data_IF_777638901620
#
_entry.id   IF_777638901620
#
_cell.length_a   1.000
_cell.length_b   1.000
_cell.length_c   1.000
_cell.angle_alpha   90.00
_cell.angle_beta   90.00
_cell.angle_gamma   90.00
#
_symmetry.space_group_name_H-M   'P 1'
#
loop_
_entity.id
_entity.type
_entity.pdbx_description
1 polymer ?
#
# COMPACT_ATOMS: atom_id res chain seq x y z
N UNK A 1 -24.36 -0.23 0.13
CA UNK A 1 -23.23 -0.96 -0.62
C UNK A 1 -22.23 -1.66 -0.88
N UNK A 2 -21.57 -2.85 -0.52
CA UNK A 2 -20.16 -2.99 -0.46
C UNK A 2 -19.72 -3.30 -2.07
N UNK A 3 -18.45 -3.19 -2.17
CA UNK A 3 -18.26 -3.70 -3.73
C UNK A 3 -16.58 -3.96 -3.16
N UNK A 4 -16.22 -4.97 -3.48
CA UNK A 4 -15.19 -5.86 -3.81
C UNK A 4 -13.84 -5.78 -5.08
N UNK A 5 -13.08 -5.09 -4.78
CA UNK A 5 -12.07 -5.40 -6.00
C UNK A 5 -11.36 -6.20 -5.76
N UNK A 6 -11.70 -7.52 -6.39
CA UNK A 6 -10.48 -8.45 -6.44
C UNK A 6 -9.45 -8.67 -8.05
N UNK A 7 -8.32 -8.39 -7.27
CA UNK A 7 -7.52 -8.64 -8.59
C UNK A 7 -6.51 -9.84 -8.36
N UNK A 8 -6.78 -10.46 -9.76
CA UNK A 8 -5.88 -11.89 -9.71
C UNK A 8 -4.87 -12.05 -11.25
N UNK A 9 -4.20 -13.09 -11.41
CA UNK A 9 -3.11 -13.21 -12.03
C UNK A 9 -2.47 -14.71 -11.79
N UNK A 10 -2.60 -16.04 -12.72
CA UNK A 10 -2.32 -17.34 -11.83
C UNK A 10 -3.01 -17.51 -10.82
N UNK A 11 -4.09 -17.52 -10.36
CA UNK A 11 -4.35 -17.71 -8.51
C UNK A 11 -5.13 -18.53 -8.88
N UNK A 12 -5.10 -19.91 -9.53
CA UNK A 12 -6.07 -21.02 -9.22
C UNK A 12 -5.94 -21.55 -8.25
N UNK A 13 -4.97 -21.89 -7.32
CA UNK A 13 -4.49 -22.73 -6.45
C UNK A 13 -5.13 -21.36 -5.02
N UNK A 14 -5.09 -20.52 -4.97
CA UNK A 14 -5.66 -20.05 -3.60
C UNK A 14 -6.92 -19.11 -4.06
N UNK A 15 -7.00 -18.48 -4.94
CA UNK A 15 -9.04 -18.05 -5.13
C UNK A 15 -10.25 -18.32 -4.93
N UNK A 16 -10.15 -19.70 -4.57
CA UNK A 16 -11.21 -20.68 -3.89
C UNK A 16 -11.50 -20.51 -3.21
N UNK A 17 -10.00 -20.50 -1.99
CA UNK A 17 -10.44 -19.90 -0.65
C UNK A 17 -10.82 -18.27 -0.24
N UNK A 18 -9.81 -17.83 -0.97
CA UNK A 18 -10.00 -16.29 -1.00
C UNK A 18 -11.79 -15.79 -1.28
N UNK A 19 -12.03 -16.00 -2.60
CA UNK A 19 -13.76 -15.99 -2.79
C UNK A 19 -15.11 -16.69 -1.86
N UNK A 20 -14.77 -17.88 -1.79
CA UNK A 20 -15.45 -18.29 -0.13
C UNK A 20 -15.57 -17.63 0.71
N UNK A 21 -14.30 -17.01 1.57
CA UNK A 21 -14.26 -16.01 2.69
C UNK A 21 -14.42 -14.92 2.69
N UNK A 22 -15.01 -14.18 1.22
CA UNK A 22 -15.72 -13.00 0.58
C UNK A 22 -17.15 -13.18 0.98
N UNK A 23 -17.03 -14.14 0.42
CA UNK A 23 -19.04 -14.81 0.19
C UNK A 23 -19.77 -14.70 1.24
N UNK A 24 -19.12 -15.60 2.59
CA UNK A 24 -19.43 -16.32 4.05
C UNK A 24 -19.05 -14.87 4.87
N UNK A 25 -18.85 -13.19 4.20
CA UNK A 25 -18.72 -12.25 4.98
C UNK A 25 -20.60 -11.94 5.41
N UNK A 26 -20.53 -11.16 6.40
CA UNK A 26 -21.97 -10.60 6.94
C UNK A 26 -21.38 -9.18 7.63
N UNK A 27 -22.22 -7.83 7.26
CA UNK A 27 -22.89 -8.12 5.63
C UNK A 27 -22.14 -8.77 4.46
N UNK A 28 -23.24 -9.01 3.54
CA UNK A 28 -22.17 -9.65 2.30
C UNK A 28 -22.13 -8.96 1.66
N UNK A 29 -20.92 -8.93 0.45
CA UNK A 29 -20.78 -8.15 -0.82
C UNK A 29 -21.89 -7.67 -1.52
N UNK A 30 -22.70 -6.67 -1.63
CA UNK A 30 -23.35 -6.31 -3.11
C UNK A 30 -22.78 -6.79 -4.54
N UNK A 31 -21.32 -6.68 -4.59
CA UNK A 31 -20.59 -7.45 -5.84
C UNK A 31 -19.01 -7.60 -5.60
N UNK A 32 -18.63 -8.68 -6.19
CA UNK A 32 -17.34 -8.45 -6.37
C UNK A 32 -17.21 -7.65 -8.22
N UNK A 33 -16.29 -6.95 -8.34
CA UNK A 33 -15.25 -7.31 -9.55
C UNK A 33 -13.78 -7.47 -9.31
N UNK A 34 -14.02 -8.63 -10.35
CA UNK A 34 -12.86 -9.38 -10.47
C UNK A 34 -12.02 -8.45 -11.41
N UNK A 35 -10.62 -7.95 -11.40
CA UNK A 35 -9.79 -7.51 -12.47
C UNK A 35 -9.01 -8.92 -12.62
N UNK A 36 -8.56 -9.49 -14.14
CA UNK A 36 -7.90 -10.36 -14.21
C UNK A 36 -7.06 -10.30 -14.99
N UNK A 37 -5.72 -10.01 -14.73
CA UNK A 37 -4.70 -9.93 -15.27
C UNK A 37 -3.82 -10.89 -16.11
N UNK A 38 -4.21 -11.19 -17.24
CA UNK A 38 -4.01 -12.14 -18.18
C UNK A 38 -3.88 -13.24 -17.54
N UNK A 39 -4.52 -14.32 -16.26
CA UNK A 39 -4.65 -15.67 -16.31
C UNK A 39 -4.80 -16.76 -17.41
N UNK A 40 -4.20 -17.38 -17.34
CA UNK A 40 -3.55 -18.58 -18.23
C UNK A 40 -4.21 -20.07 -17.19
N UNK A 41 -4.72 -19.74 -16.19
CA UNK A 41 -4.80 -20.99 -15.48
C UNK A 41 -6.28 -20.97 -15.08
N UNK A 42 -7.08 -21.97 -14.36
CA UNK A 42 -8.68 -22.10 -13.98
C UNK A 42 -8.88 -20.54 -12.99
N UNK A 43 -7.95 -19.60 -13.13
CA UNK A 43 -8.34 -18.76 -11.68
C UNK A 43 -9.61 -17.78 -12.38
N UNK A 44 -10.25 -17.68 -12.99
CA UNK A 44 -11.56 -16.95 -13.44
C UNK A 44 -12.58 -17.50 -13.15
N UNK A 45 -12.58 -19.32 -14.10
CA UNK A 45 -13.73 -20.31 -13.80
C UNK A 45 -13.85 -20.55 -12.78
N UNK A 46 -13.06 -20.49 -11.29
CA UNK A 46 -12.92 -20.83 -10.07
C UNK A 46 -13.91 -19.50 -9.37
N UNK A 47 -13.44 -18.55 -10.08
CA UNK A 47 -14.36 -17.18 -9.41
C UNK A 47 -15.83 -17.21 -10.07
N UNK A 48 -16.12 -17.34 -11.14
CA UNK A 48 -17.01 -17.57 -11.83
C UNK A 48 -18.24 -18.51 -11.31
N UNK A 49 -17.73 -19.82 -11.16
CA UNK A 49 -18.59 -20.88 -10.67
C UNK A 49 -19.02 -20.77 -8.87
N UNK A 50 -18.09 -20.38 -8.50
CA UNK A 50 -18.14 -20.44 -6.67
C UNK A 50 -19.19 -19.21 -6.44
N UNK A 51 -19.20 -17.99 -7.15
CA UNK A 51 -20.05 -17.12 -6.95
C UNK A 51 -21.65 -17.21 -7.79
N UNK A 52 -21.68 -17.95 -9.11
CA UNK A 52 -22.42 -18.50 -9.62
C UNK A 52 -23.50 -19.73 -8.56
N UNK A 53 -22.68 -20.38 -7.80
CA UNK A 53 -23.19 -21.51 -6.71
C UNK A 53 -23.59 -20.88 -5.67
N UNK A 54 -23.24 -19.85 -5.29
CA UNK A 54 -23.53 -18.50 -3.86
C UNK A 54 -25.01 -18.10 -4.45
N UNK A 55 -24.82 -17.91 -5.55
CA UNK A 55 -25.97 -16.89 -5.69
C UNK A 55 -27.59 -17.85 -6.14
N UNK A 56 -27.11 -19.61 -6.49
CA UNK A 56 -27.84 -20.35 -6.47
C UNK A 56 -28.59 -20.67 -5.20
N UNK A 57 -27.57 -20.97 -4.10
CA UNK A 57 -27.87 -20.90 -2.73
C UNK A 57 -28.80 -19.98 -1.85
N UNK A 58 -28.98 -18.84 -2.92
CA UNK A 58 -29.98 -17.49 -2.52
C UNK A 58 -29.25 -15.98 -2.14
N UNK A 59 -27.84 -16.15 -2.11
CA UNK A 59 -26.56 -15.40 -1.99
C UNK A 59 -27.03 -13.87 -2.42
N UNK A 60 -26.80 -12.74 -2.72
CA UNK A 60 -27.07 -11.43 -3.32
C UNK A 60 -25.77 -11.11 -4.27
N UNK A 61 -24.48 -11.23 -4.21
CA UNK A 61 -23.45 -10.94 -4.48
C UNK A 61 -23.41 -10.83 -6.12
N UNK A 62 -23.15 -9.91 -6.50
CA UNK A 62 -22.82 -9.65 -8.38
C UNK A 62 -21.48 -10.15 -8.43
N UNK A 63 -21.24 -10.26 -9.74
CA UNK A 63 -19.83 -10.51 -10.28
C UNK A 63 -19.66 -10.20 -11.27
N UNK A 64 -18.76 -8.78 -11.76
CA UNK A 64 -18.21 -8.36 -12.90
C UNK A 64 -16.84 -8.50 -12.87
N UNK A 65 -16.90 -9.71 -14.48
CA UNK A 65 -15.51 -9.94 -14.41
C UNK A 65 -14.72 -8.59 -15.28
N UNK A 66 -13.62 -8.36 -15.27
CA UNK A 66 -13.09 -7.46 -16.27
C UNK A 66 -11.60 -8.38 -16.36
N UNK A 67 -11.05 -8.56 -17.49
CA UNK A 67 -10.24 -9.73 -18.08
C UNK A 67 -9.15 -8.59 -18.93
N UNK A 68 -8.19 -8.95 -18.85
CA UNK A 68 -6.93 -8.06 -19.55
C UNK A 68 -6.16 -9.00 -20.51
N UNK A 69 -5.67 -8.68 -21.62
CA UNK A 69 -4.72 -8.90 -22.46
C UNK A 69 -3.96 -7.95 -23.42
N UNK A 70 -3.26 -7.64 -23.46
CA UNK A 70 -2.46 -7.81 -22.23
C UNK A 70 -2.32 -7.98 -20.74
N UNK A 71 -1.52 -8.08 -20.49
CA UNK A 71 -1.67 -7.92 -18.43
C UNK A 71 -1.18 -6.42 -18.17
N UNK A 72 -1.84 -5.55 -17.18
CA UNK A 72 -1.66 -4.44 -17.33
C UNK A 72 -1.01 -4.16 -16.20
N UNK A 73 -0.54 -4.98 -15.42
CA UNK A 73 0.12 -5.05 -13.92
C UNK A 73 -0.72 -4.91 -12.56
N UNK A 74 -0.25 -4.87 -11.50
CA UNK A 74 -1.26 -5.27 -10.34
C UNK A 74 -2.37 -3.45 -10.22
N UNK A 75 -0.84 -2.36 -10.11
CA UNK A 75 -1.73 -1.02 -10.34
C UNK A 75 -2.67 -0.54 -11.02
N UNK A 76 -2.65 -1.22 -12.25
CA UNK A 76 -3.27 -0.79 -13.41
C UNK A 76 -4.82 -1.74 -13.56
N UNK A 77 -4.13 -2.67 -12.96
CA UNK A 77 -5.08 -3.77 -12.60
C UNK A 77 -6.52 -3.59 -11.28
N UNK A 78 -5.71 -3.17 -10.60
CA UNK A 78 -6.51 -2.50 -9.59
C UNK A 78 -7.03 -1.34 -9.88
N UNK A 79 -6.81 -0.02 -10.41
CA UNK A 79 -7.25 0.77 -11.12
C UNK A 79 -8.32 0.38 -11.84
N UNK A 80 -8.73 -0.43 -12.89
CA UNK A 80 -9.51 -1.08 -13.79
C UNK A 80 -10.80 -1.09 -12.58
N UNK A 81 -10.77 -1.96 -11.36
CA UNK A 81 -11.20 -2.30 -10.63
C UNK A 81 -11.85 -1.76 -9.83
N UNK A 82 -11.27 -0.98 -9.47
CA UNK A 82 -11.75 0.48 -8.41
C UNK A 82 -12.55 1.28 -9.52
N UNK A 83 -12.49 1.47 -10.21
CA UNK A 83 -13.13 2.56 -11.80
C UNK A 83 -14.59 1.66 -11.78
N UNK A 84 -14.84 0.66 -11.83
CA UNK A 84 -15.93 -0.12 -11.83
C UNK A 84 -16.67 -0.42 -10.56
N UNK A 85 -15.84 -0.51 -9.44
CA UNK A 85 -16.97 -0.28 -7.84
C UNK A 85 -18.11 0.58 -8.24
N UNK A 86 -19.25 0.18 -7.49
CA UNK A 86 -19.95 0.97 -7.35
C UNK A 86 -20.98 1.01 -6.07
N UNK A 87 -19.98 0.09 -5.33
CA UNK A 87 -20.60 0.02 -3.93
C UNK A 87 -19.88 1.76 -3.34
N UNK A 88 -20.48 2.25 -2.50
CA UNK A 88 -20.18 3.28 -1.29
C UNK A 88 -19.14 2.62 -0.86
N UNK A 89 -18.47 1.68 -0.29
CA UNK A 89 -17.42 1.34 0.33
C UNK A 89 -16.80 0.13 -0.37
N UNK A 90 -15.40 -0.07 -0.54
CA UNK A 90 -14.73 -0.45 -1.88
C UNK A 90 -13.50 -1.16 -0.60
N UNK A 91 -13.64 -2.56 -0.19
CA UNK A 91 -12.88 -3.48 0.11
C UNK A 91 -11.49 -3.92 -1.19
N UNK A 92 -10.69 -3.70 -0.54
CA UNK A 92 -9.18 -4.41 -1.58
C UNK A 92 -9.46 -5.66 -1.40
N UNK A 93 -9.21 -7.09 -2.42
CA UNK A 93 -8.76 -7.78 -2.44
C UNK A 93 -7.35 -8.52 -2.91
N UNK A 94 -6.28 -9.47 -2.43
CA UNK A 94 -5.95 -10.11 -3.14
C UNK A 94 -5.98 -11.66 -3.57
N UNK A 95 -5.61 -12.31 -4.35
CA UNK A 95 -6.01 -13.48 -4.53
C UNK A 95 -5.80 -14.82 -3.60
N UNK A 96 -5.11 -14.32 -2.93
CA UNK A 96 -4.29 -15.33 -1.87
C UNK A 96 -4.21 -15.12 -0.31
N UNK A 97 -5.14 -14.90 -0.31
CA UNK A 97 -5.60 -14.38 1.52
C UNK A 97 -6.71 -15.13 2.11
N UNK A 98 -7.10 -14.70 3.13
CA UNK A 98 -8.85 -15.47 3.32
C UNK A 98 -8.80 -14.59 4.72
N UNK A 99 -10.16 -14.03 4.06
CA UNK A 99 -10.55 -13.03 5.31
C UNK A 99 -11.86 -14.07 6.45
N UNK A 100 -11.34 -13.35 7.49
CA UNK A 100 -11.74 -13.73 8.49
C UNK A 100 -13.22 -13.22 8.88
N UNK A 101 -14.19 -14.01 9.78
CA UNK A 101 -15.79 -13.73 9.84
C UNK A 101 -15.81 -12.54 10.35
N UNK A 102 -16.54 -11.42 9.87
CA UNK A 102 -17.06 -10.09 10.71
C UNK A 102 -15.74 -8.51 9.89
N UNK A 103 -14.82 -9.19 9.01
CA UNK A 103 -14.19 -8.24 8.34
C UNK A 103 -14.81 -6.54 7.67
N UNK A 104 -16.01 -7.53 7.20
CA UNK A 104 -16.72 -6.14 6.81
C UNK A 104 -17.93 -5.68 7.83
N UNK A 105 -18.57 -6.08 8.56
CA UNK A 105 -19.09 -5.89 9.51
C UNK A 105 -18.18 -4.84 10.48
N UNK A 106 -17.09 -5.20 10.74
CA UNK A 106 -16.24 -4.26 11.69
C UNK A 106 -16.08 -2.81 10.90
N UNK A 107 -15.88 -2.97 9.28
CA UNK A 107 -15.39 -1.92 7.97
C UNK A 107 -16.50 -1.08 8.44
N UNK A 108 -18.42 -1.65 8.48
CA UNK A 108 -19.24 -0.86 8.45
C UNK A 108 -19.11 0.02 9.61
N UNK A 109 -19.31 -0.47 10.61
CA UNK A 109 -19.31 0.52 12.13
C UNK A 109 -18.09 0.95 11.95
N UNK A 110 -16.96 0.65 11.88
CA UNK A 110 -15.70 2.16 11.45
C UNK A 110 -16.30 3.41 10.95
N UNK A 111 -16.57 3.15 9.48
CA UNK A 111 -17.13 4.18 8.66
C UNK A 111 -18.41 4.64 8.86
N UNK A 112 -19.54 3.91 9.87
CA UNK A 112 -20.47 4.47 10.25
C UNK A 112 -20.26 5.33 11.11
N UNK A 113 -19.70 4.80 12.49
CA UNK A 113 -19.21 6.10 13.20
C UNK A 113 -18.17 7.28 12.96
N UNK A 114 -17.79 6.99 12.25
CA UNK A 114 -16.75 8.38 11.35
C UNK A 114 -17.36 8.93 10.39
N UNK A 115 -17.97 9.66 9.57
CA UNK A 115 -18.37 10.14 8.64
C UNK A 115 -17.35 10.83 7.51
N UNK A 116 -16.08 10.89 8.52
CA UNK A 116 -15.57 11.81 7.46
C UNK A 116 -13.96 10.25 7.08
N UNK A 117 -14.08 9.67 7.96
CA UNK A 117 -13.37 8.12 7.76
C UNK A 117 -13.57 7.79 5.94
N UNK A 118 -12.15 8.28 5.35
CA UNK A 118 -11.98 7.71 3.74
C UNK A 118 -11.10 6.33 3.28
N UNK A 119 -10.66 5.99 4.85
CA UNK A 119 -9.72 4.55 4.58
C UNK A 119 -9.70 4.47 5.91
N UNK A 120 -10.26 2.87 5.81
CA UNK A 120 -9.77 1.80 6.75
C UNK A 120 -8.72 1.17 6.40
N UNK A 121 -7.78 0.45 7.07
CA UNK A 121 -6.53 -0.64 7.27
C UNK A 121 -7.22 -1.72 8.26
N UNK A 122 -6.32 -2.58 8.43
CA UNK A 122 -6.37 -3.44 9.56
C UNK A 122 -4.92 -4.36 9.68
N UNK A 123 -4.97 -4.81 10.80
CA UNK A 123 -3.45 -5.56 10.73
C UNK A 123 -4.09 -6.90 10.25
N UNK A 124 -3.28 -7.76 9.92
CA UNK A 124 -3.35 -9.32 9.75
C UNK A 124 -2.32 -10.21 10.41
N UNK A 125 -2.91 -11.30 10.48
CA UNK A 125 -1.95 -12.62 10.66
C UNK A 125 -1.59 -12.99 9.58
N UNK A 126 -0.19 -13.89 9.74
CA UNK A 126 0.61 -14.19 8.77
C UNK A 126 0.52 -15.12 8.40
N UNK A 127 0.15 -16.33 7.94
CA UNK A 127 0.22 -17.40 7.47
C UNK A 127 1.38 -17.69 6.29
N UNK A 128 1.66 -19.20 6.59
CA UNK A 128 2.65 -19.72 5.11
C UNK A 128 1.51 -20.01 3.90
N UNK A 129 1.82 -20.57 2.89
CA UNK A 129 1.48 -21.25 1.40
C UNK A 129 0.07 -22.03 1.72
N UNK A 130 0.56 -23.08 2.92
CA UNK A 130 -0.56 -24.23 3.38
C UNK A 130 -1.71 -23.52 4.67
N UNK A 131 -1.40 -22.15 4.87
CA UNK A 131 -2.61 -21.59 5.89
C UNK A 131 -1.77 -21.94 7.49
N UNK A 132 -0.44 -22.15 7.04
CA UNK A 132 -0.61 -22.22 8.77
C UNK A 132 0.24 -21.30 9.37
N UNK A 133 -0.38 -20.82 10.58
CA UNK A 133 0.52 -19.16 11.26
C UNK A 133 1.79 -19.69 11.07
N UNK A 134 2.50 -18.12 10.97
CA UNK A 134 3.90 -17.89 11.26
C UNK A 134 4.36 -17.09 12.39
N UNK A 135 3.10 -17.09 13.29
CA UNK A 135 3.51 -16.72 15.05
C UNK A 135 3.39 -14.97 14.54
N UNK A 136 3.24 -14.21 13.83
CA UNK A 136 3.05 -12.95 13.96
C UNK A 136 2.44 -12.19 13.03
N UNK A 137 2.21 -11.04 12.90
CA UNK A 137 1.17 -9.88 12.76
C UNK A 137 1.99 -9.34 11.44
N UNK A 138 0.90 -8.72 10.37
CA UNK A 138 1.64 -8.31 9.50
C UNK A 138 2.54 -6.78 9.98
N UNK A 139 1.45 -6.37 10.95
CA UNK A 139 2.41 -4.62 11.52
C UNK A 139 3.54 -5.11 12.62
N UNK A 140 3.79 -6.42 12.66
CA UNK A 140 4.93 -6.49 13.81
C UNK A 140 5.95 -7.18 12.65
N UNK A 141 5.51 -7.67 11.35
CA UNK A 141 6.36 -8.19 10.73
C UNK A 141 6.89 -6.79 9.53
N UNK A 142 5.82 -5.60 9.39
CA UNK A 142 6.69 -4.43 9.10
C UNK A 142 7.40 -3.26 10.40
N UNK A 143 7.48 -4.06 11.47
CA UNK A 143 8.38 -3.61 12.45
C UNK A 143 7.51 -1.93 12.81
N UNK A 144 6.05 -2.16 12.86
CA UNK A 144 5.31 -0.80 13.17
C UNK A 144 5.46 0.00 14.80
N UNK A 145 6.43 0.75 15.20
CA UNK A 145 6.45 1.46 16.36
C UNK A 145 5.63 1.31 16.75
N UNK A 146 5.18 1.74 18.48
CA UNK A 146 4.11 1.83 19.19
C UNK A 146 3.68 3.85 18.43
N UNK A 147 4.31 4.34 18.74
CA UNK A 147 4.04 5.65 18.15
C UNK A 147 3.37 5.69 16.44
N UNK A 148 3.77 5.07 15.61
CA UNK A 148 3.38 4.78 14.18
C UNK A 148 1.76 4.08 14.21
N UNK A 149 1.70 3.14 15.01
CA UNK A 149 0.40 2.66 15.52
C UNK A 149 -0.33 3.48 15.81
N UNK A 150 -0.09 4.25 17.53
CA UNK A 150 -0.83 5.10 17.93
C UNK A 150 -0.97 6.40 16.30
N UNK A 151 -0.24 6.90 15.84
CA UNK A 151 -0.70 7.95 14.87
C UNK A 151 -1.41 7.06 13.83
N UNK A 152 -1.72 5.93 13.30
CA UNK A 152 -3.11 5.63 12.23
C UNK A 152 -3.73 4.97 12.78
N UNK A 153 -4.11 4.86 14.70
CA UNK A 153 -5.59 4.39 15.14
C UNK A 153 -5.77 5.81 15.60
N UNK A 154 -5.66 7.10 15.34
CA UNK A 154 -6.17 8.15 15.86
C UNK A 154 -5.45 9.20 15.96
N UNK A 155 -4.33 9.22 15.48
CA UNK A 155 -3.19 10.69 15.87
C UNK A 155 -2.88 10.83 14.53
N UNK A 156 -1.66 11.17 14.15
CA UNK A 156 -1.54 12.15 13.10
C UNK A 156 -1.11 10.81 12.23
N UNK A 157 -1.99 10.18 11.04
CA UNK A 157 -1.90 9.19 10.13
C UNK A 157 -1.02 9.97 9.09
N UNK A 158 -1.03 11.23 8.68
CA UNK A 158 -0.26 11.83 7.25
C UNK A 158 0.63 11.64 7.93
N UNK A 159 0.99 12.14 9.14
CA UNK A 159 2.94 13.01 9.55
C UNK A 159 3.53 11.08 9.81
N UNK A 160 2.50 10.41 9.66
CA UNK A 160 2.82 8.79 10.30
C UNK A 160 3.47 8.26 8.60
N UNK A 161 2.41 8.90 7.33
CA UNK A 161 2.50 7.99 5.65
C UNK A 161 3.66 8.64 5.23
N UNK A 162 3.61 9.71 5.82
CA UNK A 162 4.64 10.50 4.87
C UNK A 162 6.10 9.92 5.52
N UNK A 163 6.43 9.26 6.19
CA UNK A 163 8.00 9.10 6.78
C UNK A 163 8.10 7.64 6.10
N UNK A 164 6.94 7.05 5.96
CA UNK A 164 7.25 5.78 5.27
C UNK A 164 5.38 4.85 4.93
N UNK A 165 5.28 3.91 4.40
CA UNK A 165 4.32 3.25 3.92
C UNK A 165 4.18 1.92 5.71
N UNK A 166 2.70 2.08 5.93
CA UNK A 166 2.13 0.70 7.01
C UNK A 166 1.01 0.02 6.61
N UNK A 167 0.46 0.47 5.59
CA UNK A 167 -0.55 0.18 5.16
C UNK A 167 -0.52 -0.94 3.70
N UNK A 168 -1.45 -2.15 3.79
CA UNK A 168 -1.33 -3.25 2.81
C UNK A 168 -2.40 -3.23 2.20
N UNK A 169 -2.46 -3.47 0.93
CA UNK A 169 -3.51 -3.53 -0.21
C UNK A 169 -4.71 -4.44 0.22
N UNK A 170 -4.28 -5.49 0.62
CA UNK A 170 -5.47 -6.63 1.17
C UNK A 170 -6.03 -6.19 2.66
N UNK A 171 -5.48 -5.34 3.30
CA UNK A 171 -6.14 -5.03 4.59
C UNK A 171 -7.40 -4.16 4.24
N UNK A 172 -7.10 -3.40 3.53
CA UNK A 172 -7.84 -1.59 3.11
C UNK A 172 -9.53 -1.93 2.73
N UNK A 173 -10.05 -1.02 3.44
CA UNK A 173 -11.42 -0.67 2.43
C UNK A 173 -11.71 0.70 2.99
N UNK A 174 -12.40 1.50 1.86
CA UNK A 174 -12.06 3.07 1.08
C UNK A 174 -13.50 3.10 0.99
N UNK A 175 -14.06 4.68 1.37
CA UNK A 175 -15.08 5.32 0.41
C UNK A 175 -14.67 5.54 -0.71
N UNK A 176 -15.84 5.06 -1.56
CA UNK A 176 -15.44 5.55 -3.12
C UNK A 176 -15.09 6.92 -3.43
N UNK A 177 -15.60 7.73 -2.46
CA UNK A 177 -15.27 8.87 -2.89
C UNK A 177 -13.71 9.30 -2.86
N UNK A 178 -12.86 8.73 -2.50
CA UNK A 178 -11.80 8.65 -2.27
C UNK A 178 -11.14 8.61 -3.61
N UNK A 179 -11.95 8.23 -4.42
CA UNK A 179 -11.10 7.61 -5.56
C UNK A 179 -11.13 9.10 -6.56
N UNK A 180 -12.42 10.21 -6.29
CA UNK A 180 -12.03 11.52 -7.15
C UNK A 180 -10.94 12.08 -6.29
N UNK A 181 -10.38 11.60 -5.06
CA UNK A 181 -9.06 12.79 -4.59
C UNK A 181 -8.01 12.13 -5.31
N UNK A 182 -7.94 10.16 -5.58
CA UNK A 182 -6.79 9.73 -5.62
C UNK A 182 -6.47 9.78 -7.00
N UNK A 183 -7.60 9.20 -7.72
CA UNK A 183 -7.24 8.98 -9.42
C UNK A 183 -6.83 10.20 -9.91
N UNK A 184 -6.05 10.22 -10.90
CA UNK A 184 -5.11 8.54 -11.73
C UNK A 184 -4.19 8.65 -10.58
N UNK A 185 -3.64 7.44 -10.45
CA UNK A 185 -2.37 7.11 -9.53
C UNK A 185 -0.77 7.06 -10.32
N UNK A 186 -0.34 8.28 -10.38
CA UNK A 186 1.14 8.47 -10.66
C UNK A 186 2.06 6.95 -10.52
N UNK A 187 2.97 7.39 -11.55
CA UNK A 187 4.28 6.34 -12.14
C UNK A 187 4.67 6.11 -10.61
N UNK A 188 5.18 4.85 -10.18
CA UNK A 188 6.06 4.63 -9.16
C UNK A 188 5.27 4.52 -7.82
N UNK A 189 4.29 4.63 -7.59
CA UNK A 189 3.37 4.72 -6.06
C UNK A 189 2.72 3.45 -6.53
N UNK A 190 2.55 2.53 -5.29
CA UNK A 190 1.39 1.29 -5.40
C UNK A 190 0.21 1.94 -5.17
N UNK A 191 -0.61 1.70 -5.31
CA UNK A 191 -2.04 1.96 -5.52
C UNK A 191 -2.38 1.90 -4.19
N UNK A 192 -2.44 1.21 -3.15
CA UNK A 192 -2.68 0.86 -1.62
C UNK A 192 -1.71 2.25 -0.72
N UNK A 193 -0.49 2.42 -1.07
CA UNK A 193 0.37 3.28 -0.78
C UNK A 193 -0.48 4.84 -0.90
N UNK A 194 -0.85 4.98 -2.32
CA UNK A 194 -1.22 6.24 -2.80
C UNK A 194 -2.41 6.52 -2.10
N UNK A 195 -3.46 5.51 -2.40
CA UNK A 195 -5.10 5.75 -1.45
C UNK A 195 -4.27 6.00 -0.34
N UNK A 196 -3.58 5.59 0.75
CA UNK A 196 -3.35 5.80 1.91
C UNK A 196 -3.12 6.94 2.53
N UNK A 197 -1.61 7.68 1.25
CA UNK A 197 -1.43 9.25 1.89
C UNK A 197 -2.26 10.05 1.51
N UNK A 198 -2.67 9.73 0.13
CA UNK A 198 -4.12 10.72 0.05
C UNK A 198 -5.42 11.08 0.80
N UNK A 199 -6.06 9.31 1.46
CA UNK A 199 -6.83 9.55 2.58
C UNK A 199 -6.49 10.27 3.55
N UNK A 200 -5.48 10.20 4.23
CA UNK A 200 -4.89 10.53 5.20
C UNK A 200 -4.68 12.57 4.97
N UNK A 201 -4.34 12.80 3.77
CA UNK A 201 -4.01 14.29 3.69
C UNK A 201 -5.78 14.98 3.47
N UNK A 202 -6.57 14.23 3.08
CA UNK A 202 -7.57 14.95 2.30
C UNK A 202 -8.78 14.66 3.84
N UNK A 203 -8.50 13.54 4.33
CA UNK A 203 -9.67 13.56 5.68
C UNK A 203 -9.35 12.73 6.66
N UNK A 204 -9.65 11.22 6.33
CA UNK A 204 -9.04 10.72 7.86
C UNK A 204 -8.84 9.29 6.94
N UNK A 205 -7.41 8.86 7.48
CA UNK A 205 -7.27 7.45 7.85
C UNK A 205 -7.32 6.38 9.23
N UNK A 206 -7.71 5.44 9.33
CA UNK A 206 -7.61 4.54 10.62
C UNK A 206 -7.08 3.19 10.65
N UNK A 207 -6.57 2.91 11.42
CA UNK A 207 -5.92 1.52 11.95
C UNK A 207 -6.73 1.30 12.22
N UNK A 208 -7.56 -0.37 11.70
CA UNK A 208 -8.14 -1.06 13.30
C UNK A 208 -6.85 -1.89 14.27
N UNK A 209 -6.48 -2.11 14.58
CA UNK A 209 -5.62 -3.43 15.38
C UNK A 209 -6.07 -4.88 14.99
N UNK A 210 -6.92 -4.98 15.00
CA UNK A 210 -7.68 -6.46 14.96
C UNK A 210 -7.04 -7.24 13.79
N UNK A 211 -6.58 -8.10 13.24
CA UNK A 211 -6.11 -9.05 12.71
C UNK A 211 -7.37 -10.00 11.78
N UNK A 212 -7.64 -8.86 10.64
CA UNK A 212 -9.10 -9.33 10.11
C UNK A 212 -9.35 -10.48 9.11
N UNK A 213 -7.66 -10.28 8.23
CA UNK A 213 -7.59 -11.61 7.45
C UNK A 213 -6.16 -12.39 8.05
N UNK A 214 -6.16 -13.58 7.15
CA UNK A 214 -4.85 -14.10 6.53
C UNK A 214 -4.47 -13.83 5.56
N UNK A 215 -3.33 -13.18 6.12
CA UNK A 215 -2.31 -12.38 4.62
C UNK A 215 -1.09 -13.75 4.72
N UNK A 216 -1.72 -14.24 3.42
CA UNK A 216 -0.31 -14.96 2.69
C UNK A 216 0.79 -15.27 2.78
N UNK A 217 1.57 -15.75 2.89
CA UNK A 217 3.18 -15.54 2.15
C UNK A 217 3.73 -16.68 1.42
N UNK A 218 3.84 -17.09 0.65
CA UNK A 218 4.63 -17.69 -0.69
C UNK A 218 5.52 -17.58 -1.62
N UNK A 219 6.11 -18.25 -2.85
CA UNK A 219 7.22 -17.70 -3.88
C UNK A 219 6.58 -16.53 -4.32
N UNK A 220 5.45 -16.87 -4.74
CA UNK A 220 4.84 -15.99 -6.36
C UNK A 220 4.21 -14.86 -5.54
N UNK A 221 4.37 -14.10 -4.48
CA UNK A 221 4.15 -12.81 -3.77
C UNK A 221 4.83 -12.01 -4.12
N UNK A 222 4.29 -11.37 -5.11
CA UNK A 222 4.72 -9.70 -5.58
C UNK A 222 5.35 -9.06 -4.89
N UNK A 223 4.46 -8.84 -3.41
CA UNK A 223 4.85 -8.05 -2.47
C UNK A 223 5.06 -8.69 -0.95
N UNK A 224 5.87 -9.50 -0.45
CA UNK A 224 5.79 -10.30 0.88
C UNK A 224 6.21 -9.30 1.68
N UNK A 225 5.27 -9.78 3.21
CA UNK A 225 5.88 -9.08 4.59
C UNK A 225 6.62 -10.15 5.21
N UNK A 226 7.85 -10.06 4.79
CA UNK A 226 8.85 -10.55 5.73
C UNK A 226 9.90 -9.57 6.85
N UNK A 227 10.24 -9.61 7.69
CA UNK A 227 11.15 -9.07 8.40
C UNK A 227 12.40 -9.40 7.79
N UNK A 228 13.21 -8.25 7.48
CA UNK A 228 14.09 -8.10 6.84
C UNK A 228 15.58 -9.00 7.37
N UNK A 229 16.39 -9.98 7.35
CA UNK A 229 17.33 -10.60 7.91
C UNK A 229 18.50 -9.71 7.78
N UNK A 230 19.38 -9.67 8.50
CA UNK A 230 20.56 -8.97 9.04
C UNK A 230 21.27 -9.22 7.28
N UNK A 231 21.43 -9.92 6.64
CA UNK A 231 22.18 -10.04 5.62
C UNK A 231 20.94 -9.03 4.38
N UNK A 232 19.90 -9.52 4.44
CA UNK A 232 19.20 -8.35 3.34
C UNK A 232 19.05 -6.81 3.84
N UNK A 233 19.42 -6.51 5.10
CA UNK A 233 19.71 -5.13 5.76
C UNK A 233 20.92 -4.21 5.32
N UNK A 234 22.35 -5.53 5.79
CA UNK A 234 23.48 -5.38 4.80
C UNK A 234 23.51 -5.04 2.95
N UNK A 235 23.05 -5.99 2.48
CA UNK A 235 22.62 -5.58 0.68
C UNK A 235 22.10 -4.41 1.04
N UNK A 236 20.99 -3.89 1.21
CA UNK A 236 20.61 -3.02 1.00
C UNK A 236 21.49 -1.62 1.47
N UNK A 237 22.51 -1.48 2.28
CA UNK A 237 23.26 -0.30 2.90
C UNK A 237 23.97 -0.48 1.64
N UNK A 238 24.43 -1.45 0.96
CA UNK A 238 25.29 -2.10 -0.27
C UNK A 238 24.74 -1.42 -1.49
N UNK A 239 23.63 -1.31 -1.74
CA UNK A 239 22.59 -0.94 -2.94
C UNK A 239 23.23 0.41 -3.24
N UNK A 240 23.47 0.72 -4.43
CA UNK A 240 23.36 2.08 -5.04
C UNK A 240 22.21 3.52 -4.73
N UNK A 241 23.16 4.22 -4.31
CA UNK A 241 21.86 5.19 -3.65
C UNK A 241 21.22 6.28 -4.89
N UNK A 242 21.49 5.95 -5.82
CA UNK A 242 21.33 7.28 -6.59
C UNK A 242 19.52 6.70 -7.74
N UNK A 243 19.66 5.57 -8.02
CA UNK A 243 17.91 4.77 -8.43
C UNK A 243 17.27 4.99 -7.10
N UNK A 244 17.47 4.66 -6.29
CA UNK A 244 16.60 5.16 -5.23
C UNK A 244 15.96 6.36 -4.80
N UNK A 245 17.04 7.39 -4.59
CA UNK A 245 17.07 8.82 -4.27
C UNK A 245 16.41 9.53 -5.29
N UNK A 246 16.73 9.48 -6.76
CA UNK A 246 15.62 9.66 -7.87
C UNK A 246 14.08 9.13 -7.93
N UNK A 247 14.00 8.08 -7.12
CA UNK A 247 12.64 7.33 -7.57
C UNK A 247 11.93 7.98 -6.14
N UNK A 248 12.93 8.27 -4.86
CA UNK A 248 11.86 9.04 -3.39
C UNK A 248 11.52 10.28 -4.06
N UNK A 249 12.34 11.19 -4.85
CA UNK A 249 12.07 12.64 -5.27
C UNK A 249 10.85 12.63 -5.94
N UNK A 250 10.62 11.61 -7.41
CA UNK A 250 9.20 11.71 -8.26
C UNK A 250 8.24 11.51 -7.55
N UNK A 251 8.30 10.43 -6.34
CA UNK A 251 7.09 10.05 -5.87
C UNK A 251 6.52 11.07 -4.86
N UNK A 252 7.58 11.99 -4.31
CA UNK A 252 7.44 12.67 -2.89
C UNK A 252 6.91 14.41 -3.92
N UNK A 253 7.11 14.50 -5.43
CA UNK A 253 7.09 15.54 -6.21
C UNK A 253 6.02 15.37 -7.11
N UNK A 254 5.45 14.17 -7.07
CA UNK A 254 4.05 13.41 -7.13
C UNK A 254 3.03 13.72 -6.42
N UNK A 255 3.45 13.67 -5.22
CA UNK A 255 2.58 13.50 -4.06
C UNK A 255 2.06 15.35 -3.41
N UNK A 256 3.53 16.13 -3.60
CA UNK A 256 3.12 17.17 -3.75
C UNK A 256 2.18 18.31 -4.30
N UNK A 257 2.51 17.72 -5.55
CA UNK A 257 1.76 18.20 -6.73
C UNK A 257 0.03 17.92 -6.57
N UNK A 258 0.11 16.67 -6.51
CA UNK A 258 -1.69 16.28 -6.29
C UNK A 258 -2.08 16.96 -5.17
N UNK A 259 -1.66 16.87 -3.99
CA UNK A 259 -1.97 17.89 -2.99
C UNK A 259 -2.44 19.56 -2.59
N UNK A 260 -1.15 19.87 -4.12
CA UNK A 260 -1.86 21.41 -4.06
C UNK A 260 -3.03 21.16 -5.23
N UNK A 261 -2.50 20.55 -5.96
CA UNK A 261 -4.11 20.51 -7.12
C UNK A 261 -5.31 20.04 -6.39
N UNK A 262 -5.59 19.29 -5.14
CA UNK A 262 -6.56 19.34 -4.66
C UNK A 262 -7.40 20.80 -3.78
N UNK A 263 -6.53 22.03 -3.73
CA UNK A 263 -6.86 23.12 -3.41
C UNK A 263 -7.48 22.94 -1.84
N UNK A 264 -8.76 23.34 -1.64
CA UNK A 264 -9.00 23.42 -0.36
C UNK A 264 -9.22 22.19 0.92
N UNK A 265 -9.47 20.95 -0.39
CA UNK A 265 -9.87 19.65 0.29
C UNK A 265 -8.89 19.12 1.22
N UNK A 266 -7.66 19.73 1.10
CA UNK A 266 -6.46 19.49 1.76
C UNK A 266 -5.85 21.00 2.29
N UNK A 267 -5.41 20.50 3.95
CA UNK A 267 -5.02 21.86 4.79
C UNK A 267 -3.88 22.33 4.18
N UNK A 268 -3.59 23.83 4.77
CA UNK A 268 -2.07 24.26 4.11
C UNK A 268 -0.90 23.38 5.05
N UNK A 269 -0.93 23.02 6.25
CA UNK A 269 -0.24 22.54 7.18
C UNK A 269 0.12 21.19 6.00
N UNK A 270 -0.75 20.45 5.62
CA UNK A 270 -0.35 19.24 5.09
C UNK A 270 0.25 19.26 3.80
N UNK A 271 -0.01 20.22 3.12
CA UNK A 271 0.50 20.98 1.92
C UNK A 271 2.17 20.99 2.16
N UNK A 272 2.24 21.87 2.59
CA UNK A 272 3.75 22.61 3.53
C UNK A 272 4.49 21.59 4.01
N UNK A 273 3.61 20.73 4.83
CA UNK A 273 4.52 19.10 5.10
C UNK A 273 4.84 18.16 4.32
N UNK A 274 3.93 18.10 2.90
CA UNK A 274 4.95 17.54 1.77
C UNK A 274 5.88 18.12 0.67
N UNK A 275 5.79 19.16 0.77
CA UNK A 275 6.41 20.60 0.55
C UNK A 275 8.06 19.81 0.79
N UNK A 276 7.75 20.11 2.04
CA UNK A 276 9.13 20.36 3.18
C UNK A 276 9.39 18.98 3.01
N UNK A 277 9.04 17.53 2.86
CA UNK A 277 9.48 16.30 2.37
C UNK A 277 9.93 16.29 1.09
N UNK A 278 9.62 16.46 0.45
CA UNK A 278 10.06 16.88 -1.20
C UNK A 278 11.48 18.09 -0.88
N UNK A 279 11.59 18.80 -0.66
CA UNK A 279 13.04 19.34 0.07
C UNK A 279 13.98 18.10 0.63
N UNK A 280 13.34 17.81 1.59
CA UNK A 280 14.55 17.04 2.53
C UNK A 280 14.75 15.76 1.56
N UNK A 281 13.63 15.35 0.38
CA UNK A 281 14.60 14.08 -0.50
C UNK A 281 15.36 14.66 -1.85
N UNK A 282 15.11 15.86 -2.15
CA UNK A 282 16.00 16.79 -2.55
C UNK A 282 17.46 17.22 -2.40
N UNK A 283 17.57 16.98 -1.07
CA UNK A 283 18.63 17.48 -0.34
C UNK A 283 19.36 15.87 -0.03
N UNK A 284 18.65 14.89 0.27
CA UNK A 284 19.17 13.77 0.33
C UNK A 284 19.84 13.26 -1.22
N UNK A 285 19.22 13.26 -2.06
CA UNK A 285 19.71 13.62 -3.73
C UNK A 285 21.07 13.96 -3.79
N UNK A 286 21.55 15.42 -3.40
CA UNK A 286 22.24 16.26 -4.05
C UNK A 286 23.35 16.10 -2.51
N UNK A 287 23.77 14.98 -2.36
CA UNK A 287 24.76 14.33 -1.03
C UNK A 287 25.98 14.30 -1.67
N UNK A 288 26.96 14.78 -1.36
CA UNK A 288 28.60 14.82 -1.99
C UNK A 288 28.78 12.93 -2.20
N UNK A 289 29.40 12.95 -3.19
CA UNK A 289 29.56 11.42 -3.35
C UNK A 289 30.09 10.47 -2.00
N UNK A 290 31.39 11.47 -1.74
CA UNK A 290 32.34 11.18 -1.05
C UNK A 290 31.63 10.72 0.60
N UNK A 291 31.58 10.13 1.27
CA UNK A 291 30.79 9.72 2.24
C UNK A 291 31.14 11.03 3.63
N UNK A 292 32.36 11.53 3.81
CA UNK A 292 33.02 12.28 4.68
C UNK A 292 32.56 13.57 4.28
N UNK A 293 32.50 13.78 3.27
CA UNK A 293 31.96 15.44 2.82
C UNK A 293 30.66 15.30 3.05
N UNK A 294 29.20 14.00 2.98
CA UNK A 294 28.44 14.53 3.82
C UNK A 294 27.52 14.66 5.05
N UNK A 295 28.91 13.87 6.36
CA UNK A 295 28.77 14.30 7.32
C UNK A 295 28.38 15.87 8.17
N UNK A 296 28.29 16.74 7.85
CA UNK A 296 27.95 18.35 7.98
C UNK A 296 26.29 18.48 7.47
N UNK A 297 26.22 18.09 6.15
CA UNK A 297 24.79 18.32 5.62
C UNK A 297 23.84 17.23 6.51
N UNK A 298 24.50 16.02 6.72
CA UNK A 298 23.33 15.09 7.78
C UNK A 298 23.41 15.98 8.97
N UNK A 299 24.24 16.18 9.82
CA UNK A 299 24.35 16.83 11.12
C UNK A 299 23.30 17.72 10.81
N UNK A 300 23.20 19.09 10.17
CA UNK A 300 22.51 19.90 10.10
C UNK A 300 20.70 19.20 10.13
N UNK A 301 20.93 18.54 8.73
CA UNK A 301 19.70 17.85 8.80
C UNK A 301 19.29 17.14 10.03
N UNK A 302 19.22 16.56 10.79
CA UNK A 302 19.26 15.60 11.86
C UNK A 302 19.02 16.82 13.08
N UNK A 303 19.70 18.27 13.00
CA UNK A 303 19.66 18.96 14.12
C UNK A 303 18.41 19.60 13.51
N UNK A 304 17.92 20.01 12.50
CA UNK A 304 16.32 20.22 11.82
C UNK A 304 14.99 19.25 12.54
N UNK A 305 15.65 18.16 12.53
CA UNK A 305 14.65 16.89 12.94
C UNK A 305 14.67 16.73 11.41
N UNK A 306 15.00 16.75 10.17
CA UNK A 306 14.22 16.58 8.72
C UNK A 306 14.12 14.89 8.76
N UNK A 307 14.77 14.06 9.04
CA UNK A 307 15.61 12.68 9.21
C UNK A 307 13.80 11.99 10.13
N UNK A 308 13.54 12.70 11.51
CA UNK A 308 12.85 12.12 12.18
C UNK A 308 11.40 12.11 11.69
N UNK A 309 11.02 13.85 10.65
CA UNK A 309 9.92 13.93 10.53
C UNK A 309 9.34 13.53 8.85
N UNK A 310 10.81 13.16 7.95
CA UNK A 310 10.30 12.95 6.62
C UNK A 310 11.02 11.53 6.52
N UNK A 311 11.78 11.12 7.56
CA UNK A 311 12.11 9.33 6.81
C UNK A 311 11.99 8.71 8.02
N UNK A 312 12.74 7.72 8.10
CA UNK A 312 13.08 6.01 9.09
C UNK A 312 13.97 6.79 10.03
N UNK A 313 14.29 7.74 10.37
CA UNK A 313 15.15 8.56 11.37
C UNK A 313 16.83 8.50 11.31
N UNK A 314 17.18 7.43 12.15
CA UNK A 314 19.06 7.52 12.10
C UNK A 314 18.87 6.29 11.31
N UNK A 315 17.80 5.52 11.21
CA UNK A 315 18.41 4.59 10.14
C UNK A 315 18.90 5.03 8.44
N UNK A 316 17.84 5.97 8.11
CA UNK A 316 17.93 6.13 6.83
C UNK A 316 19.15 7.66 7.05
N UNK A 317 19.40 7.80 7.82
CA UNK A 317 20.49 8.73 8.02
C UNK A 317 22.15 8.38 8.02
N UNK A 318 22.02 7.21 9.04
CA UNK A 318 23.17 5.95 8.53
C UNK A 318 23.49 5.42 7.08
N UNK A 319 22.10 4.93 6.66
CA UNK A 319 22.16 4.53 5.12
C UNK A 319 22.31 6.11 4.12
N UNK A 320 22.36 6.90 3.99
CA UNK A 320 22.82 8.06 3.54
C UNK A 320 24.33 8.63 3.68
N UNK A 321 24.58 8.19 4.91
CA UNK A 321 26.21 8.22 5.31
C UNK A 321 27.03 7.12 4.75
N UNK A 322 26.50 6.17 4.40
CA UNK A 322 26.91 4.71 4.06
C UNK A 322 27.01 4.05 2.73
N UNK A 323 26.02 4.69 2.15
CA UNK A 323 25.33 4.53 0.86
C UNK A 323 26.61 4.37 -0.32
N UNK A 324 27.17 3.51 -1.38
CA UNK A 324 28.14 3.89 -2.42
C UNK A 324 27.21 4.95 -3.44
N UNK A 325 27.98 5.84 -4.08
CA UNK A 325 27.51 6.65 -4.87
C UNK A 325 28.35 5.78 -6.59
N UNK A 326 27.74 5.35 -7.46
CA UNK A 326 28.50 4.65 -8.97
C UNK A 326 29.02 5.78 -9.55
N UNK A 327 30.40 4.97 -9.87
CA UNK A 327 31.24 5.88 -10.28
C UNK A 327 30.42 5.92 -12.12
N UNK A 328 30.54 7.24 -12.42
CA UNK A 328 30.02 7.20 -13.72
C UNK A 328 31.00 6.58 -14.56
N UNK A 329 30.45 5.66 -15.82
CA UNK A 329 31.07 5.14 -16.45
C UNK A 329 31.87 6.01 -17.37
N UNK A 330 33.51 6.27 -17.34
CA UNK A 330 34.29 7.07 -18.20
C UNK A 330 33.52 7.52 -19.38
N UNK A 331 33.28 8.77 -20.18
CA UNK A 331 32.50 8.83 -21.82
C UNK A 331 33.36 7.76 -22.10
N UNK A 332 33.62 7.14 -22.59
CA UNK A 332 34.30 6.69 -24.17
C UNK A 332 34.25 7.95 -25.16
N UNK A 333 35.80 8.34 -24.79
CA UNK A 333 35.81 8.96 -26.12
C UNK A 333 36.41 8.12 -27.29
N UNK A 334 34.97 8.10 -28.10
CA UNK A 334 35.75 7.93 -29.49
C UNK A 334 36.51 8.85 -30.18
N UNK A 335 37.78 8.20 -30.28
CA UNK A 335 38.91 8.39 -31.09
C UNK A 335 38.49 7.99 -32.44
#
# INVERSE_FOLDING_TARGET
>A
MISVALCTHDGAAFVGDQVRSILNQSPEPGEIVLGDDASTDLTVDIVERLVAEHREAGGVTELLVRRHDPALGVVANFADALAHARGELIALSDQDDVWHPGKLAAAVAAFDANPALLLLHTDARLVGAAGQPLGMSLLQALEATAGERAGLQGGDAFATLLRRNLVTGATVVLRRELLALAVPFPEGWVHDEWLAVIASAAGTLRLLPEPLIDYRQHESNQIGARRPTMRVRWAKLREPREPRASRLVARTEALAARLESLGSAVSPERRTAARARLAHEERRRGLPRVPIARVPRLLAAAARGDYSRYSRGGIDLLRDLLQPVPRRPAATLDR
#
